data_IF_820866850168
#
_entry.id   IF_820866850168
#
_cell.length_a   1.000
_cell.length_b   1.000
_cell.length_c   1.000
_cell.angle_alpha   90.00
_cell.angle_beta   90.00
_cell.angle_gamma   90.00
#
_symmetry.space_group_name_H-M   'P 1'
#
loop_
_entity.id
_entity.type
_entity.pdbx_description
1 polymer ?
#
# COMPACT_ATOMS: atom_id res chain seq x y z
N UNK A 1 4.55 -26.13 17.59
CA UNK A 1 4.99 -24.61 17.01
C UNK A 1 3.70 -23.95 16.52
N UNK A 2 3.57 -23.07 17.06
CA UNK A 2 1.92 -22.20 16.95
C UNK A 2 2.44 -21.33 15.84
N UNK A 3 1.85 -21.30 14.76
CA UNK A 3 1.66 -20.36 13.77
C UNK A 3 0.55 -19.17 14.07
N UNK A 4 1.44 -18.10 14.72
CA UNK A 4 0.68 -16.82 14.95
C UNK A 4 0.12 -16.31 13.78
N UNK A 5 -1.02 -16.05 13.77
CA UNK A 5 -1.96 -15.87 12.98
C UNK A 5 -1.40 -14.17 12.53
N UNK A 6 -0.98 -13.76 11.60
CA UNK A 6 -0.44 -12.12 11.12
C UNK A 6 -1.67 -11.42 11.46
N UNK A 7 -1.67 -10.87 12.71
CA UNK A 7 -2.91 -10.16 13.02
C UNK A 7 -2.92 -8.83 11.63
N UNK A 8 -4.10 -9.43 10.57
CA UNK A 8 -4.34 -8.13 9.90
C UNK A 8 -5.34 -7.31 9.93
N UNK A 9 -4.89 -5.72 9.94
CA UNK A 9 -5.82 -5.30 10.28
C UNK A 9 -6.53 -4.12 8.84
N UNK A 10 -7.75 -4.06 9.18
CA UNK A 10 -8.15 -3.37 7.60
C UNK A 10 -7.80 -2.09 8.14
N UNK A 11 -7.36 -1.27 6.73
CA UNK A 11 -7.03 -0.33 6.52
C UNK A 11 -7.81 0.52 5.60
N UNK A 12 -8.29 1.90 5.20
CA UNK A 12 -8.37 2.53 4.04
C UNK A 12 -7.55 2.48 2.63
N UNK A 13 -7.89 2.06 1.67
CA UNK A 13 -7.10 2.42 0.47
C UNK A 13 -8.12 2.63 -0.71
N UNK A 14 -7.27 3.81 -1.64
CA UNK A 14 -7.50 4.72 -2.31
C UNK A 14 -6.43 4.49 -4.08
N UNK A 15 -6.98 4.60 -4.91
CA UNK A 15 -7.92 3.84 -5.68
C UNK A 15 -8.15 2.30 -4.97
N UNK A 16 -9.15 1.90 -5.28
CA UNK A 16 -9.01 -0.11 -5.08
C UNK A 16 -8.44 -0.71 -6.77
N UNK A 17 -8.49 0.34 -7.27
CA UNK A 17 -8.05 -0.47 -8.41
C UNK A 17 -7.15 0.49 -9.64
N UNK A 18 -5.81 0.02 -9.87
CA UNK A 18 -4.83 0.99 -10.45
C UNK A 18 -4.84 0.26 -12.18
N UNK A 19 -4.92 1.11 -13.18
CA UNK A 19 -5.08 1.23 -14.55
C UNK A 19 -3.25 1.45 -14.82
N UNK A 20 -3.11 0.82 -15.26
CA UNK A 20 -1.41 1.12 -15.88
C UNK A 20 -1.32 0.52 -17.32
N UNK A 21 -0.94 1.85 -18.30
CA UNK A 21 -0.61 1.68 -19.29
C UNK A 21 1.17 2.44 -19.72
N UNK A 22 1.91 0.84 -20.38
CA UNK A 22 2.99 0.71 -20.41
C UNK A 22 3.78 2.05 -21.58
N UNK A 23 2.59 2.12 -22.83
CA UNK A 23 2.59 3.17 -23.77
C UNK A 23 2.05 4.26 -23.15
N UNK A 24 1.55 4.98 -22.35
CA UNK A 24 0.73 6.12 -21.68
C UNK A 24 2.08 6.50 -20.96
N UNK A 25 2.96 7.58 -21.01
CA UNK A 25 3.71 7.75 -19.58
C UNK A 25 3.20 8.47 -18.12
N UNK A 26 1.90 8.88 -19.12
CA UNK A 26 1.36 9.48 -17.46
C UNK A 26 0.53 8.48 -16.95
N UNK A 27 0.18 7.42 -17.18
CA UNK A 27 -1.00 6.49 -16.74
C UNK A 27 0.21 5.19 -16.11
N UNK A 28 1.72 5.51 -16.32
CA UNK A 28 2.50 4.30 -15.95
C UNK A 28 2.74 5.20 -14.44
N UNK A 29 2.84 6.47 -14.00
CA UNK A 29 2.67 6.31 -12.55
C UNK A 29 1.38 6.69 -12.08
N UNK A 30 0.78 5.83 -11.17
CA UNK A 30 -0.09 6.20 -10.64
C UNK A 30 -0.29 6.18 -8.81
N UNK A 31 -1.34 7.11 -8.05
CA UNK A 31 -1.00 7.33 -6.61
C UNK A 31 -2.15 6.46 -6.34
N UNK A 32 -1.52 5.95 -4.76
CA UNK A 32 -2.25 4.89 -3.95
C UNK A 32 -2.25 5.69 -3.04
N UNK A 33 -3.14 5.74 -2.14
CA UNK A 33 -3.86 6.49 -0.90
C UNK A 33 -3.99 5.64 0.21
N UNK A 34 -2.98 5.12 1.27
CA UNK A 34 -3.23 4.54 2.18
C UNK A 34 -3.97 4.94 3.41
N UNK A 35 -4.79 5.00 4.25
CA UNK A 35 -5.53 6.09 5.49
C UNK A 35 -5.48 4.81 6.79
N UNK A 36 -4.49 5.13 7.68
CA UNK A 36 -4.94 4.48 8.83
C UNK A 36 -6.27 4.99 9.83
N UNK A 37 -7.42 4.28 9.74
CA UNK A 37 -8.47 4.88 10.87
C UNK A 37 -8.62 4.66 12.61
N UNK A 38 -7.03 3.87 12.67
CA UNK A 38 -7.19 3.64 14.52
C UNK A 38 -5.96 4.67 14.90
N UNK A 39 -6.24 4.92 15.86
CA UNK A 39 -5.69 5.59 17.30
C UNK A 39 -3.77 5.28 17.71
N UNK A 40 -3.57 4.44 16.90
CA UNK A 40 -2.24 3.35 17.31
C UNK A 40 -1.40 3.67 15.93
N UNK A 41 -0.01 3.49 15.79
CA UNK A 41 0.84 3.60 14.45
C UNK A 41 0.44 1.93 14.22
N UNK A 42 0.12 1.87 12.76
CA UNK A 42 0.41 0.65 12.12
C UNK A 42 1.51 0.36 11.15
N UNK A 43 1.97 -1.21 10.99
CA UNK A 43 3.25 -1.47 9.81
C UNK A 43 2.27 -1.94 8.78
N UNK A 44 2.86 -1.53 7.74
CA UNK A 44 2.07 -1.90 6.44
C UNK A 44 3.60 -2.69 5.59
N UNK A 45 3.10 -3.64 4.64
CA UNK A 45 4.20 -3.89 3.67
C UNK A 45 2.91 -4.14 2.43
N UNK A 46 3.46 -3.53 1.30
CA UNK A 46 3.08 -3.59 0.07
C UNK A 46 3.21 -4.80 -0.82
N UNK A 47 2.53 -5.93 -1.19
CA UNK A 47 2.59 -7.32 -1.58
C UNK A 47 2.39 -6.99 -3.21
N UNK A 48 3.32 -7.27 -4.38
CA UNK A 48 2.90 -7.15 -5.99
C UNK A 48 3.22 -8.77 -6.09
N UNK A 49 2.35 -8.81 -7.08
CA UNK A 49 2.05 -10.83 -7.74
C UNK A 49 3.39 -10.38 -8.71
N UNK A 50 3.94 -9.00 -9.68
CA UNK A 50 5.08 -8.72 -10.72
C UNK A 50 5.65 -8.25 -10.05
N UNK A 51 6.99 -8.19 -8.98
CA UNK A 51 7.66 -6.94 -8.73
C UNK A 51 8.92 -6.66 -9.62
N UNK A 52 8.72 -7.25 -10.81
CA UNK A 52 9.77 -6.59 -11.43
C UNK A 52 9.21 -5.91 -12.84
N UNK A 53 7.71 -5.62 -13.06
CA UNK A 53 7.05 -4.54 -13.50
C UNK A 53 6.75 -3.95 -13.19
N UNK A 54 6.93 -3.65 -11.69
CA UNK A 54 6.49 -2.22 -10.75
C UNK A 54 7.09 -1.67 -10.26
N UNK A 55 7.54 -0.72 -9.95
CA UNK A 55 8.41 -0.12 -8.88
C UNK A 55 7.44 0.88 -7.71
N UNK A 56 7.63 1.26 -6.38
CA UNK A 56 6.87 1.61 -5.63
C UNK A 56 8.16 1.93 -4.98
N UNK A 57 7.99 3.22 -4.41
CA UNK A 57 8.74 4.61 -3.55
C UNK A 57 9.03 3.34 -2.56
N UNK A 58 7.80 3.20 -1.69
CA UNK A 58 8.12 2.64 -0.31
C UNK A 58 6.91 1.76 0.29
N UNK A 59 7.67 0.37 0.01
CA UNK A 59 6.93 -0.69 -0.02
C UNK A 59 6.62 -1.15 1.37
N UNK A 60 7.49 -0.77 2.39
CA UNK A 60 7.23 -1.33 3.91
C UNK A 60 7.07 0.37 4.99
N UNK A 61 6.46 0.67 5.73
CA UNK A 61 6.75 1.23 6.53
C UNK A 61 6.04 1.48 7.75
N UNK A 62 5.77 2.78 8.36
CA UNK A 62 4.88 2.64 9.47
C UNK A 62 3.93 4.17 9.19
N UNK A 63 2.60 3.78 9.59
CA UNK A 63 2.10 4.94 9.36
C UNK A 63 1.13 5.40 10.51
N UNK A 64 1.87 6.48 11.02
CA UNK A 64 0.80 7.50 12.04
C UNK A 64 -1.14 7.05 12.23
N UNK A 65 -0.88 7.21 13.79
CA UNK A 65 -2.69 7.61 13.84
C UNK A 65 -3.25 8.25 13.08
N UNK A 66 -4.95 8.27 12.56
CA UNK A 66 -4.94 9.05 11.81
C UNK A 66 -4.57 9.42 10.48
N UNK A 67 -3.80 9.19 10.26
CA UNK A 67 -2.74 9.65 8.96
C UNK A 67 -3.01 8.80 7.80
N UNK A 68 -2.56 9.35 6.48
CA UNK A 68 -2.08 8.48 5.53
C UNK A 68 -0.71 8.78 4.79
N UNK A 69 -0.52 7.72 3.89
CA UNK A 69 0.93 7.64 2.68
C UNK A 69 0.23 7.64 2.08
N UNK A 70 0.96 8.77 0.26
CA UNK A 70 0.96 8.18 -0.62
C UNK A 70 1.70 8.08 -1.00
N UNK A 71 1.87 6.84 -2.48
CA UNK A 71 2.70 5.71 -2.82
C UNK A 71 2.46 5.92 -4.24
#
# INVERSE_FOLDING_TARGET
MTTVARDTLPVFVFPTQLNIFVQERESARQLLTIYNPYNFVIEYRLLCTDPLSYSVQEALGRLKPQSFVDM
#
